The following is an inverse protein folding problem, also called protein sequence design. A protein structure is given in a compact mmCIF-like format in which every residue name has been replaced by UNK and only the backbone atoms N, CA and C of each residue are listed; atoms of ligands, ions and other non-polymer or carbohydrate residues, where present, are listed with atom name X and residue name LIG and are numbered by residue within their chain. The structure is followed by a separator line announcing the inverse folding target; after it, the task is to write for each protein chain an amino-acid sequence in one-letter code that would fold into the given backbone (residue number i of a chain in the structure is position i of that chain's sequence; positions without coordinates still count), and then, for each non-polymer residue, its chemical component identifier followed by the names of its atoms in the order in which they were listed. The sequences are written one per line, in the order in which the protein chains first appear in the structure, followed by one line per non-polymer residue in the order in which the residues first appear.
data_IF_805732250384
#
_entry.id   IF_805732250384
#
_cell.length_a   1.000
_cell.length_b   1.000
_cell.length_c   1.000
_cell.angle_alpha   90.00
_cell.angle_beta   90.00
_cell.angle_gamma   90.00
#
_symmetry.space_group_name_H-M   'P 1'
#
loop_
_entity.id
_entity.type
_entity.pdbx_description
1 polymer ?
#
# COMPACT_ATOMS: atom_id res chain seq x y z
N UNK A 1 3.65 -9.11 -14.02
CA UNK A 1 2.34 -10.02 -14.58
C UNK A 1 1.40 -10.19 -13.76
N UNK A 2 1.30 -9.56 -12.06
CA UNK A 2 0.31 -9.22 -11.22
C UNK A 2 0.15 -7.72 -11.28
N UNK A 3 0.70 -6.95 -11.90
CA UNK A 3 0.25 -5.54 -12.12
C UNK A 3 -0.43 -5.71 -13.79
N UNK A 4 -0.54 -6.12 -14.86
CA UNK A 4 -1.14 -6.54 -15.51
C UNK A 4 -2.49 -7.11 -15.41
N UNK A 5 -3.37 -7.72 -14.69
CA UNK A 5 -4.38 -7.95 -14.62
C UNK A 5 -5.59 -6.83 -13.39
N UNK A 6 -4.79 -5.87 -13.15
CA UNK A 6 -5.67 -4.84 -12.82
C UNK A 6 -5.52 -3.54 -13.42
N UNK A 7 -5.14 -3.54 -14.67
CA UNK A 7 -5.27 -2.73 -15.68
C UNK A 7 -5.71 -3.18 -17.29
N UNK A 8 -6.19 -4.02 -17.11
CA UNK A 8 -7.65 -4.45 -18.20
C UNK A 8 -8.64 -4.52 -18.54
N UNK A 9 -8.80 -3.25 -17.53
CA UNK A 9 -10.22 -2.40 -17.86
C UNK A 9 -10.29 -1.39 -18.33
N UNK A 10 -11.43 -1.41 -19.75
CA UNK A 10 -11.15 -0.56 -20.96
C UNK A 10 -11.30 0.72 -20.46
N UNK A 11 -10.47 1.82 -21.81
CA UNK A 11 -9.95 2.79 -21.95
C UNK A 11 -11.72 4.06 -21.03
N UNK A 12 -12.34 3.64 -20.84
CA UNK A 12 -14.02 4.29 -20.55
C UNK A 12 -13.45 4.73 -18.98
N UNK A 13 -12.93 3.71 -18.33
CA UNK A 13 -12.89 3.31 -16.89
C UNK A 13 -10.93 4.71 -16.32
N UNK A 14 -10.70 4.42 -17.34
CA UNK A 14 -9.42 5.67 -17.18
C UNK A 14 -9.89 6.84 -17.38
N UNK A 15 -10.83 6.87 -18.57
CA UNK A 15 -10.85 8.24 -18.43
C UNK A 15 -11.88 9.01 -17.66
N UNK A 16 -12.95 7.83 -16.27
CA UNK A 16 -13.42 8.71 -15.87
C UNK A 16 -12.57 8.38 -14.97
N UNK A 17 -11.69 7.71 -14.22
CA UNK A 17 -10.65 8.12 -13.10
C UNK A 17 -10.14 9.70 -12.81
N UNK A 18 -9.84 10.08 -14.51
CA UNK A 18 -8.92 11.16 -14.69
C UNK A 18 -10.28 12.02 -14.26
N UNK A 19 -11.21 11.92 -14.85
CA UNK A 19 -12.26 13.15 -14.49
C UNK A 19 -12.86 13.36 -13.15
N UNK A 20 -12.68 11.96 -12.46
CA UNK A 20 -12.75 11.64 -11.13
C UNK A 20 -11.72 12.19 -9.60
N UNK A 21 -10.19 12.21 -10.76
CA UNK A 21 -9.55 12.91 -9.90
C UNK A 21 -9.48 14.59 -10.07
N UNK A 22 -9.61 15.25 -11.41
CA UNK A 22 -9.71 16.39 -11.58
C UNK A 22 -11.21 16.96 -11.18
N UNK A 23 -12.02 16.50 -10.79
CA UNK A 23 -13.11 16.64 -9.86
C UNK A 23 -12.79 16.71 -8.48
N UNK A 24 -11.66 15.67 -8.14
CA UNK A 24 -11.52 15.32 -6.79
C UNK A 24 -10.19 16.62 -6.21
N UNK A 25 -9.98 17.15 -7.01
CA UNK A 25 -8.94 18.32 -7.02
C UNK A 25 -10.11 19.69 -6.62
N UNK A 26 -10.82 19.43 -7.43
CA UNK A 26 -11.80 21.09 -7.26
C UNK A 26 -12.48 21.39 -6.19
N UNK A 27 -13.28 20.19 -5.62
CA UNK A 27 -14.45 20.07 -4.95
C UNK A 27 -14.00 20.16 -3.36
N UNK A 28 -12.53 20.70 -3.01
CA UNK A 28 -11.98 21.18 -1.52
C UNK A 28 -12.17 19.69 -0.98
N UNK A 29 -11.96 18.58 -1.08
CA UNK A 29 -12.13 17.48 -0.34
C UNK A 29 -10.96 16.71 0.29
N UNK A 30 -9.78 17.30 -0.21
CA UNK A 30 -8.27 17.44 0.29
C UNK A 30 -8.62 18.26 1.71
N UNK A 31 -9.50 19.38 1.55
CA UNK A 31 -9.97 20.38 2.62
C UNK A 31 -10.93 19.81 3.80
N UNK A 32 -11.81 18.60 2.90
CA UNK A 32 -12.59 17.96 4.20
C UNK A 32 -11.81 16.33 4.18
N UNK A 33 -10.94 16.20 4.23
CA UNK A 33 -9.99 14.48 4.21
C UNK A 33 -9.04 15.35 5.21
N UNK A 34 -8.41 16.82 5.01
CA UNK A 34 -7.77 17.44 6.28
C UNK A 34 -7.90 18.47 6.78
N UNK A 35 -9.39 19.03 6.28
CA UNK A 35 -9.87 20.11 7.44
C UNK A 35 -10.84 19.10 8.45
N UNK A 36 -10.33 18.36 9.24
CA UNK A 36 -11.47 17.54 10.51
C UNK A 36 -11.03 19.41 11.00
N UNK A 37 -11.73 20.01 11.15
CA UNK A 37 -11.78 21.33 12.33
C UNK A 37 -11.68 20.84 13.61
N UNK A 38 -10.38 21.42 14.41
CA UNK A 38 -9.89 20.51 15.46
C UNK A 38 -10.75 20.33 16.49
N UNK A 39 -10.91 18.93 16.87
CA UNK A 39 -11.05 17.97 18.07
C UNK A 39 -10.85 16.55 17.79
N UNK A 40 -9.32 16.68 17.76
CA UNK A 40 -8.42 15.18 17.88
C UNK A 40 -8.43 14.97 19.41
N UNK A 41 -9.25 14.35 20.09
CA UNK A 41 -9.09 13.76 21.48
C UNK A 41 -7.67 12.76 21.21
N UNK A 42 -6.56 13.60 21.30
CA UNK A 42 -5.46 12.77 21.55
C UNK A 42 -5.38 11.48 22.25
N UNK A 43 -5.06 10.26 21.29
CA UNK A 43 -4.61 9.01 21.94
C UNK A 43 -3.01 9.46 21.71
N UNK A 44 -2.50 9.67 22.78
CA UNK A 44 -1.22 9.98 22.59
C UNK A 44 -0.48 9.15 22.42
N UNK A 45 -0.07 8.75 20.73
CA UNK A 45 0.92 7.84 20.11
C UNK A 45 2.09 8.64 19.35
N UNK A 46 2.77 8.69 19.27
CA UNK A 46 3.90 9.43 17.98
C UNK A 46 3.74 8.33 16.90
N UNK A 47 3.33 8.42 15.85
CA UNK A 47 2.97 7.42 14.51
C UNK A 47 4.03 7.81 13.49
N UNK A 48 5.21 6.78 13.58
CA UNK A 48 6.03 6.71 12.99
C UNK A 48 6.02 5.31 11.44
N UNK A 49 6.01 6.42 10.27
CA UNK A 49 5.61 5.44 9.20
C UNK A 49 6.99 5.13 8.70
N UNK A 50 7.42 3.71 8.05
CA UNK A 50 8.81 3.55 7.14
C UNK A 50 8.51 3.25 5.49
N UNK A 51 8.63 3.94 5.04
CA UNK A 51 8.97 3.75 3.35
C UNK A 51 10.14 3.29 2.83
N UNK A 52 9.70 2.11 2.49
CA UNK A 52 11.02 1.14 1.79
C UNK A 52 10.94 1.22 0.01
N UNK A 53 11.70 1.60 -0.65
CA UNK A 53 11.79 1.85 -1.96
C UNK A 53 11.50 3.23 -2.34
N UNK A 54 11.91 4.78 -1.10
CA UNK A 54 11.65 5.65 -1.40
C UNK A 54 12.06 6.41 -2.26
N UNK A 55 13.40 5.94 -3.27
CA UNK A 55 14.08 6.51 -4.36
C UNK A 55 13.34 6.38 -5.67
N UNK A 56 12.37 5.35 -5.78
CA UNK A 56 11.19 4.95 -6.79
C UNK A 56 10.67 6.10 -7.26
N UNK A 57 9.42 5.84 -7.94
CA UNK A 57 8.84 6.63 -9.08
C UNK A 57 7.37 6.80 -8.19
N UNK A 58 7.31 5.56 -7.54
CA UNK A 58 5.99 5.61 -6.16
C UNK A 58 6.66 6.25 -5.29
N UNK A 59 7.85 6.47 -4.71
CA UNK A 59 7.87 5.94 -3.09
C UNK A 59 8.28 7.65 -2.95
N UNK A 60 9.03 8.86 -3.81
CA UNK A 60 9.24 9.87 -4.01
C UNK A 60 7.80 11.01 -3.88
N UNK A 61 6.96 10.49 -4.70
CA UNK A 61 5.37 11.54 -4.00
C UNK A 61 4.76 10.77 -3.19
N UNK A 62 4.79 9.34 -2.88
CA UNK A 62 4.36 9.06 -1.74
C UNK A 62 5.08 10.03 -0.56
N UNK A 63 6.23 9.74 0.19
CA UNK A 63 7.22 10.68 0.97
C UNK A 63 6.86 11.96 0.83
N UNK A 64 6.44 12.71 0.30
CA UNK A 64 5.77 14.60 -0.22
C UNK A 64 4.56 14.16 0.58
N UNK A 65 3.36 13.48 0.00
CA UNK A 65 2.25 13.13 0.41
C UNK A 65 1.78 13.09 1.93
N UNK A 66 2.83 11.96 2.42
CA UNK A 66 3.25 11.57 3.87
C UNK A 66 3.36 12.50 4.80
N UNK A 67 4.27 13.16 4.07
CA UNK A 67 5.03 14.66 5.15
C UNK A 67 4.42 15.92 5.49
N UNK A 68 3.19 15.90 4.13
CA UNK A 68 2.50 17.13 4.24
C UNK A 68 1.32 16.66 5.23
N UNK A 69 1.29 15.20 6.07
CA UNK A 69 0.11 15.06 6.85
C UNK A 69 0.43 15.01 8.22
N UNK A 70 -0.64 16.02 9.25
CA UNK A 70 -0.46 16.35 10.16
C UNK A 70 -0.38 14.97 11.13
N UNK A 71 -1.13 13.60 10.15
CA UNK A 71 -1.16 12.82 11.15
C UNK A 71 0.15 12.38 11.48
N UNK A 72 1.15 12.10 11.07
CA UNK A 72 2.44 11.50 11.36
C UNK A 72 3.39 12.52 11.60
N UNK A 73 4.53 11.93 12.40
CA UNK A 73 4.79 13.04 13.25
C UNK A 73 6.77 11.99 12.83
N UNK A 74 6.73 11.07 12.33
CA UNK A 74 8.12 10.09 11.85
C UNK A 74 7.93 9.60 10.56
N UNK A 75 8.59 9.96 9.60
CA UNK A 75 8.78 9.71 8.45
C UNK A 75 10.40 9.23 7.89
N UNK A 76 10.41 7.72 8.38
CA UNK A 76 11.85 7.08 7.78
C UNK A 76 12.00 6.36 6.27
N UNK A 77 12.44 6.96 5.28
CA UNK A 77 13.06 6.70 4.06
C UNK A 77 13.88 5.62 4.20
N UNK A 78 13.56 4.30 3.33
CA UNK A 78 14.30 3.32 3.29
C UNK A 78 14.90 3.33 1.66
N UNK A 79 15.99 3.52 1.23
CA UNK A 79 16.19 2.48 0.05
C UNK A 79 17.65 2.02 -0.31
N UNK A 80 18.17 1.55 -1.56
CA UNK A 80 19.76 0.71 -1.62
C UNK A 80 20.59 2.27 -2.17
N UNK A 81 20.01 3.09 -2.65
CA UNK A 81 20.42 4.32 -3.11
C UNK A 81 19.25 5.67 -3.17
N UNK A 82 19.70 6.49 -0.85
CA UNK A 82 19.10 7.40 -0.49
C UNK A 82 20.19 8.29 -0.55
N UNK A 83 20.20 9.68 -1.20
CA UNK A 83 20.99 10.95 -0.91
C UNK A 83 20.50 12.20 -1.08
N UNK A 84 20.56 13.02 -0.38
CA UNK A 84 19.62 14.15 -0.43
C UNK A 84 18.13 14.35 -0.17
N UNK A 85 17.44 13.07 -0.32
CA UNK A 85 15.82 13.53 -0.11
C UNK A 85 15.21 13.56 0.96
N UNK A 86 16.07 12.87 1.73
CA UNK A 86 15.50 13.74 3.33
C UNK A 86 15.74 14.91 3.89
N UNK A 87 16.89 15.63 3.22
CA UNK A 87 17.11 16.82 3.46
C UNK A 87 16.15 17.91 2.91
N UNK A 88 15.91 17.68 1.40
CA UNK A 88 14.75 18.35 0.87
C UNK A 88 13.59 18.02 1.22
N UNK A 89 12.89 16.81 2.24
CA UNK A 89 11.62 17.28 2.50
C UNK A 89 11.88 17.60 3.80
N UNK A 90 12.38 17.82 4.78
CA UNK A 90 13.11 18.78 5.97
C UNK A 90 13.10 20.10 5.69
N UNK A 91 13.12 20.15 4.39
CA UNK A 91 13.27 21.75 4.28
C UNK A 91 11.96 22.32 4.20
N UNK A 92 10.30 21.36 3.88
CA UNK A 92 9.19 21.94 4.08
C UNK A 92 9.13 21.40 5.60
N UNK A 93 8.66 23.22 5.82
CA UNK A 93 7.69 23.66 7.01
C UNK A 93 6.79 22.48 7.25
N UNK A 94 6.78 21.18 8.44
CA UNK A 94 5.79 20.90 8.56
C UNK A 94 6.54 19.58 9.71
N UNK A 95 5.77 19.49 11.16
CA UNK A 95 5.74 19.08 11.98
C UNK A 95 6.56 17.12 11.76
N UNK A 96 6.27 16.90 11.40
CA UNK A 96 6.60 15.29 10.57
C UNK A 96 8.72 15.47 10.75
N UNK A 97 9.30 14.67 11.08
CA UNK A 97 10.77 14.37 10.67
C UNK A 97 11.17 13.38 9.94
N UNK A 98 11.60 13.55 8.93
CA UNK A 98 12.06 12.68 7.71
C UNK A 98 13.50 12.22 8.67
N UNK A 99 13.74 11.06 8.32
CA UNK A 99 14.94 10.02 8.71
C UNK A 99 15.45 9.49 6.88
N UNK A 100 16.18 9.83 6.45
CA UNK A 100 16.84 8.48 5.45
C UNK A 100 17.54 7.60 5.84
N UNK A 101 17.64 6.44 5.45
CA UNK A 101 18.60 5.31 5.46
C UNK A 101 18.94 4.74 3.84
N UNK A 102 19.98 4.72 3.94
CA UNK A 102 20.56 3.94 3.04
C UNK A 102 21.48 2.62 3.06
N UNK A 103 21.18 1.59 2.17
CA UNK A 103 22.00 0.81 1.67
C UNK A 103 21.37 -0.78 2.95
N UNK A 104 21.68 -2.34 2.32
CA UNK A 104 21.50 -3.07 2.92
C UNK A 104 21.50 -3.35 4.48
N UNK A 105 22.51 -2.65 5.23
CA UNK A 105 23.01 -2.89 6.66
C UNK A 105 21.66 -2.46 7.50
N UNK A 106 21.02 -1.89 7.48
CA UNK A 106 20.05 -1.17 8.15
C UNK A 106 18.60 -1.59 8.00
N UNK A 107 18.33 -2.48 7.35
CA UNK A 107 16.96 -3.71 7.53
C UNK A 107 17.10 -4.54 8.09
N UNK A 108 16.23 -4.95 9.40
CA UNK A 108 16.44 -6.73 9.32
C UNK A 108 16.33 -8.15 8.89
N UNK A 109 17.54 -8.94 8.92
CA UNK A 109 18.08 -9.46 7.37
C UNK A 109 16.89 -10.12 6.68
N UNK A 110 15.51 -10.40 7.25
CA UNK A 110 14.55 -10.86 6.76
C UNK A 110 13.79 -10.26 5.45
N UNK A 111 14.36 -8.56 5.55
CA UNK A 111 13.52 -7.76 4.85
C UNK A 111 14.69 -7.71 3.83
N UNK A 112 15.89 -8.22 3.94
CA UNK A 112 17.50 -7.72 3.15
C UNK A 112 17.35 -8.43 1.76
N UNK A 113 16.57 -9.54 1.65
CA UNK A 113 16.46 -10.81 0.15
C UNK A 113 15.25 -10.36 -0.34
N UNK A 114 14.52 -9.87 0.23
CA UNK A 114 13.21 -9.68 -0.63
C UNK A 114 12.91 -8.67 -1.06
N UNK A 115 13.18 -7.15 -0.29
CA UNK A 115 13.69 -5.56 -0.82
C UNK A 115 14.95 -6.24 -2.22
N UNK A 116 15.70 -6.59 -2.10
CA UNK A 116 16.37 -6.59 -3.40
C UNK A 116 15.87 -7.08 -5.00
N UNK A 117 15.62 -8.36 -4.52
CA UNK A 117 14.29 -9.23 -5.81
C UNK A 117 13.43 -8.18 -6.13
N UNK A 118 12.42 -7.95 -5.49
CA UNK A 118 11.52 -6.52 -5.59
C UNK A 118 11.97 -5.57 -6.34
N UNK A 119 13.07 -4.76 -5.83
CA UNK A 119 13.53 -3.49 -6.40
C UNK A 119 13.90 -3.88 -7.30
N UNK A 120 14.92 -4.54 -8.02
CA UNK A 120 15.52 -5.22 -9.38
C UNK A 120 14.47 -5.11 -10.04
N UNK A 121 13.46 -6.32 -9.66
CA UNK A 121 12.61 -6.38 -10.63
C UNK A 121 11.61 -5.17 -11.21
N UNK A 122 11.16 -4.20 -9.93
CA UNK A 122 10.33 -3.33 -10.09
C UNK A 122 11.74 -2.23 -11.40
N UNK A 123 12.85 -2.16 -11.02
CA UNK A 123 13.47 -1.10 -11.57
C UNK A 123 13.70 -1.52 -13.10
N UNK A 124 13.92 -2.81 -13.57
CA UNK A 124 13.64 -3.13 -15.04
C UNK A 124 12.74 -2.61 -15.73
N UNK A 125 13.11 -1.67 -16.29
CA UNK A 125 12.16 -0.51 -17.33
C UNK A 125 11.27 -1.50 -18.32
N UNK A 126 9.92 -2.26 -17.58
CA UNK A 126 8.71 -2.94 -18.65
C UNK A 126 7.74 -1.92 -18.16
N UNK A 127 7.61 -0.56 -18.63
CA UNK A 127 6.67 -0.35 -19.08
C UNK A 127 6.87 1.38 -18.92
N UNK A 128 6.31 2.11 -19.74
CA UNK A 128 6.75 3.90 -20.36
C UNK A 128 5.46 4.45 -20.01
N UNK A 129 4.57 4.65 -18.88
CA UNK A 129 3.35 5.21 -18.85
C UNK A 129 3.63 6.01 -17.17
N UNK A 130 4.58 6.80 -17.31
CA UNK A 130 4.76 7.95 -16.11
C UNK A 130 3.40 8.17 -14.92
N UNK A 131 2.37 8.27 -15.85
CA UNK A 131 0.76 8.71 -15.01
C UNK A 131 0.65 7.78 -13.95
N UNK A 132 1.19 6.38 -14.24
CA UNK A 132 1.14 5.23 -13.32
C UNK A 132 1.64 5.27 -11.85
N UNK A 133 2.80 5.88 -11.48
CA UNK A 133 3.35 5.87 -10.41
C UNK A 133 2.61 7.15 -9.49
N UNK A 134 2.17 8.20 -9.68
CA UNK A 134 1.59 9.22 -8.68
C UNK A 134 0.57 8.91 -8.19
N UNK A 135 -0.34 8.21 -9.48
CA UNK A 135 -2.03 7.82 -8.86
C UNK A 135 -1.57 6.87 -7.76
N UNK A 136 -0.74 5.40 -8.15
CA UNK A 136 -0.40 4.95 -6.71
C UNK A 136 0.22 5.04 -5.31
N UNK A 137 0.85 6.21 -5.95
CA UNK A 137 1.07 6.68 -4.65
C UNK A 137 0.36 7.59 -3.90
N UNK A 138 -0.44 8.01 -4.40
CA UNK A 138 -1.58 9.07 -4.38
C UNK A 138 -2.66 7.77 -3.32
N UNK A 139 -3.20 6.34 -3.69
CA UNK A 139 -4.04 5.72 -2.81
C UNK A 139 -3.27 5.20 -2.42
N UNK A 140 -2.00 5.26 -2.16
CA UNK A 140 -1.16 4.23 -0.90
C UNK A 140 -1.03 5.19 0.18
N UNK A 141 -1.03 6.85 -0.35
CA UNK A 141 -0.68 7.85 0.83
C UNK A 141 -2.43 7.35 1.49
N UNK A 142 -3.56 7.43 0.99
CA UNK A 142 -4.77 7.78 1.36
C UNK A 142 -5.18 6.19 2.26
N UNK A 143 -4.75 5.19 1.87
CA UNK A 143 -4.49 4.12 2.79
C UNK A 143 -3.70 4.11 4.03
N UNK A 144 -2.59 4.44 3.61
CA UNK A 144 -1.85 4.49 5.35
C UNK A 144 -2.48 5.61 5.94
N UNK A 145 -3.10 6.73 5.91
CA UNK A 145 -3.86 7.53 6.26
C UNK A 145 -5.31 6.56 7.42
N UNK A 146 -5.69 5.81 6.61
CA UNK A 146 -6.33 5.33 6.59
C UNK A 146 -6.02 4.18 8.09
N UNK A 147 -5.09 3.68 7.87
CA UNK A 147 -4.83 3.41 8.96
C UNK A 147 -4.25 3.70 10.08
N UNK A 148 -3.44 4.51 9.83
CA UNK A 148 -3.10 5.59 11.01
C UNK A 148 -4.31 5.97 11.66
N UNK A 149 -5.29 6.44 11.03
CA UNK A 149 -7.05 6.73 11.62
C UNK A 149 -7.43 5.69 12.73
N UNK A 150 -7.19 4.10 11.85
CA UNK A 150 -7.48 3.29 12.57
C UNK A 150 -6.59 2.86 14.30
N UNK A 151 -5.74 2.84 13.71
CA UNK A 151 -4.19 3.08 15.02
C UNK A 151 -4.58 3.77 16.36
N UNK A 152 -4.89 5.31 15.66
CA UNK A 152 -5.08 6.04 16.34
C UNK A 152 -6.36 6.23 17.48
N UNK A 153 -7.28 4.88 16.99
CA UNK A 153 -8.80 4.92 17.72
C UNK A 153 -10.02 5.41 16.98
N UNK A 154 -10.14 5.82 16.12
CA UNK A 154 -11.24 6.27 14.90
C UNK A 154 -11.86 5.38 14.29
N UNK A 155 -13.44 5.44 15.22
CA UNK A 155 -14.20 4.24 14.84
C UNK A 155 -14.75 4.82 13.22
N UNK A 156 -14.93 3.66 12.74
CA UNK A 156 -15.74 3.22 11.34
C UNK A 156 -15.10 3.78 10.29
N UNK A 157 -13.64 3.79 10.57
CA UNK A 157 -12.36 3.57 9.61
C UNK A 157 -12.60 2.49 8.10
N UNK A 158 -13.28 2.49 6.91
CA UNK A 158 -13.37 1.20 6.66
C UNK A 158 -12.79 1.46 5.12
N UNK A 159 -11.66 0.95 4.71
CA UNK A 159 -11.33 0.58 3.12
C UNK A 159 -11.48 -0.74 2.80
N UNK A 160 -11.06 -0.95 2.01
CA UNK A 160 -10.96 -2.14 1.22
C UNK A 160 -9.61 -2.85 1.01
N UNK A 161 -9.35 -4.05 1.54
CA UNK A 161 -8.10 -4.42 1.49
C UNK A 161 -8.33 -6.22 0.93
N UNK A 162 -7.32 -6.33 0.42
CA UNK A 162 -6.84 -8.05 -0.20
C UNK A 162 -6.42 -8.44 1.06
N UNK A 163 -7.40 -9.65 2.05
CA UNK A 163 -7.13 -10.43 3.33
C UNK A 163 -7.44 -11.81 3.07
N UNK A 164 -6.69 -12.09 4.56
CA UNK A 164 -7.40 -13.84 4.45
C UNK A 164 -8.98 -13.39 4.21
N UNK A 165 -9.78 -14.80 4.09
CA UNK A 165 -11.26 -14.16 3.90
C UNK A 165 -11.87 -15.74 3.92
N UNK A 166 -12.77 -15.90 4.44
CA UNK A 166 -14.01 -17.46 4.03
C UNK A 166 -15.13 -16.91 3.79
N UNK A 167 -14.93 -15.56 2.74
CA UNK A 167 -16.17 -15.07 1.98
C UNK A 167 -16.84 -16.41 0.88
N UNK A 168 -15.45 -16.79 0.04
CA UNK A 168 -15.65 -17.77 -0.95
C UNK A 168 -15.48 -19.20 -0.83
N UNK A 169 -15.84 -20.20 -0.49
CA UNK A 169 -15.19 -21.79 -0.35
C UNK A 169 -13.41 -21.90 -0.64
N UNK A 170 -13.64 -21.85 -2.33
CA UNK A 170 -12.61 -20.99 -2.81
C UNK A 170 -11.53 -20.45 -2.53
N UNK A 171 -11.81 -19.48 -2.09
CA UNK A 171 -10.71 -18.39 -2.06
C UNK A 171 -10.40 -17.72 -0.48
N UNK A 172 -8.97 -18.68 -0.61
CA UNK A 172 -8.61 -18.27 0.85
C UNK A 172 -8.20 -16.77 1.06
N UNK A 173 -8.33 -16.00 0.15
CA UNK A 173 -8.02 -14.50 0.12
C UNK A 173 -8.64 -13.80 -0.88
N UNK A 174 -9.52 -12.61 -0.12
CA UNK A 174 -10.03 -12.17 -0.90
C UNK A 174 -10.42 -10.23 -0.84
N UNK A 175 -10.12 -9.32 -1.68
CA UNK A 175 -10.45 -7.66 -1.46
C UNK A 175 -11.79 -7.75 -1.13
N UNK A 176 -11.71 -7.75 0.40
CA UNK A 176 -13.08 -6.98 0.78
C UNK A 176 -13.41 -5.41 1.48
N UNK A 177 -14.19 -4.75 1.66
CA UNK A 177 -14.58 -4.48 3.09
C UNK A 177 -13.96 -4.63 4.28
N UNK A 178 -12.96 -3.67 5.00
CA UNK A 178 -12.46 -4.48 6.30
C UNK A 178 -12.30 -3.45 6.61
N UNK A 179 -12.82 -3.10 8.12
CA UNK A 179 -12.89 -1.99 9.24
C UNK A 179 -11.70 -1.92 9.91
N UNK A 180 -10.74 -1.14 10.28
CA UNK A 180 -9.47 -1.01 10.60
C UNK A 180 -9.69 -0.54 11.84
N UNK A 181 -8.72 -1.32 13.16
CA UNK A 181 -8.73 -0.74 14.29
C UNK A 181 -7.47 -0.47 15.04
N UNK A 182 -7.29 -0.15 16.22
CA UNK A 182 -5.72 -0.28 16.89
C UNK A 182 -4.73 -1.36 16.56
N UNK A 183 -5.73 -2.54 16.32
CA UNK A 183 -4.91 -3.41 16.10
C UNK A 183 -4.59 -4.29 14.37
N UNK A 184 -4.77 -3.05 13.42
CA UNK A 184 -5.21 -3.66 12.70
C UNK A 184 -6.56 -3.80 12.05
N UNK A 185 -6.67 -4.90 11.30
CA UNK A 185 -8.12 -4.94 10.88
C UNK A 185 -8.85 -5.91 11.83
N UNK A 186 -9.86 -5.35 12.13
CA UNK A 186 -10.81 -5.23 13.48
C UNK A 186 -12.20 -6.31 13.28
N UNK A 187 -12.28 -6.13 11.85
CA UNK A 187 -13.67 -6.90 11.51
C UNK A 187 -13.64 -6.54 9.72
N UNK A 188 -13.91 -8.14 9.20
CA UNK A 188 -13.82 -7.81 8.45
C UNK A 188 -15.37 -7.88 7.83
N UNK A 189 -16.12 -7.31 7.34
CA UNK A 189 -17.44 -7.07 6.66
C UNK A 189 -17.75 -7.92 5.22
N UNK A 190 -17.44 -8.69 4.58
CA UNK A 190 -17.78 -9.41 3.45
C UNK A 190 -17.63 -8.85 2.29
N UNK A 191 -18.38 -9.64 1.29
CA UNK A 191 -19.11 -8.79 0.20
C UNK A 191 -20.54 -8.46 0.45
N UNK A 192 -20.79 -7.39 -0.26
CA UNK A 192 -22.42 -7.05 -0.32
C UNK A 192 -23.33 -7.70 -1.18
N UNK A 193 -24.05 -7.68 -1.03
CA UNK A 193 -25.26 -7.85 -1.96
C UNK A 193 -24.49 -7.80 -3.50
N UNK A 194 -24.83 -8.65 -4.39
CA UNK A 194 -24.11 -8.36 -5.74
C UNK A 194 -25.21 -8.57 -6.72
N UNK A 195 -25.10 -7.78 -7.55
CA UNK A 195 -26.42 -7.61 -8.67
C UNK A 195 -25.70 -8.74 -9.35
N UNK A 196 -26.86 -9.74 -10.40
CA UNK A 196 -26.80 -10.70 -11.53
C UNK A 196 -25.37 -10.37 -12.05
N UNK A 197 -25.16 -8.93 -12.41
CA UNK A 197 -24.23 -9.21 -13.39
C UNK A 197 -22.96 -8.89 -12.65
N UNK A 198 -22.46 -8.40 -11.59
CA UNK A 198 -21.32 -8.29 -10.87
C UNK A 198 -21.64 -9.96 -9.90
N UNK A 199 -22.18 -10.75 -9.78
CA UNK A 199 -22.14 -11.89 -9.51
C UNK A 199 -21.85 -12.84 -10.62
N UNK A 200 -22.15 -12.88 -11.70
CA UNK A 200 -21.48 -13.35 -13.05
C UNK A 200 -19.65 -13.24 -13.34
N UNK A 201 -19.71 -11.81 -13.31
CA UNK A 201 -17.92 -11.44 -12.97
C UNK A 201 -17.20 -12.18 -12.16
N UNK A 202 -17.93 -12.40 -10.50
CA UNK A 202 -17.23 -12.24 -9.90
C UNK A 202 -17.35 -14.60 -10.08
N UNK A 203 -18.12 -14.89 -10.40
CA UNK A 203 -18.02 -16.49 -10.43
C UNK A 203 -16.61 -16.79 -11.30
N UNK A 204 -16.56 -15.87 -12.66
CA UNK A 204 -15.59 -15.91 -13.39
C UNK A 204 -14.27 -15.36 -13.16
N UNK A 205 -14.24 -14.50 -11.98
CA UNK A 205 -13.23 -14.13 -11.08
C UNK A 205 -12.09 -15.42 -10.40
N UNK A 206 -13.49 -15.91 -9.76
CA UNK A 206 -12.61 -17.28 -8.84
C UNK A 206 -12.07 -17.97 -9.66
N UNK A 207 -12.33 -18.32 -10.41
CA UNK A 207 -11.08 -19.79 -11.19
C UNK A 207 -10.10 -19.02 -11.43
N UNK A 208 -10.09 -17.70 -11.97
CA UNK A 208 -8.50 -17.04 -11.95
C UNK A 208 -7.90 -16.51 -11.05
N UNK A 209 -8.64 -16.51 -10.10
CA UNK A 209 -8.03 -15.86 -8.40
C UNK A 209 -7.63 -16.98 -7.72
N UNK A 210 -8.51 -18.02 -7.63
CA UNK A 210 -7.44 -19.70 -7.07
C UNK A 210 -6.50 -19.88 -7.32
N UNK A 211 -6.24 -19.50 -9.06
CA UNK A 211 -5.22 -20.39 -9.58
C UNK A 211 -3.94 -19.26 -9.13
N UNK A 212 -4.18 -17.74 -9.12
CA UNK A 212 -2.80 -17.04 -8.47
C UNK A 212 -2.27 -17.20 -7.13
N UNK A 213 -3.73 -17.41 -6.44
CA UNK A 213 -3.59 -17.34 -4.79
C UNK A 213 -2.00 -18.64 -4.75
N UNK A 214 -3.04 -20.05 -5.35
CA UNK A 214 -1.72 -20.99 -5.76
C UNK A 214 -0.46 -20.98 -6.03
N UNK A 215 -0.63 -20.00 -7.40
CA UNK A 215 0.92 -20.06 -7.80
C UNK A 215 1.29 -19.08 -6.43
N UNK A 216 1.24 -18.24 -5.90
CA UNK A 216 1.79 -17.46 -4.45
C UNK A 216 1.75 -18.12 -3.79
N UNK A 217 1.40 -19.42 -2.80
CA UNK A 217 1.12 -20.12 -1.77
C UNK A 217 2.55 -20.95 -2.41
N UNK A 218 3.01 -21.54 -3.51
CA UNK A 218 3.71 -22.73 -4.26
C UNK A 218 5.11 -21.88 -4.28
N UNK A 219 5.22 -20.16 -4.04
CA UNK A 219 6.45 -19.46 -4.32
C UNK A 219 6.77 -19.66 -3.56
N UNK A 220 6.07 -19.28 -1.92
CA UNK A 220 6.55 -19.44 -0.65
C UNK A 220 7.52 -20.60 -0.15
N UNK A 221 6.34 -21.67 -0.58
CA UNK A 221 6.70 -22.80 -0.05
C UNK A 221 8.41 -23.14 -0.57
N UNK A 222 8.50 -23.09 -2.02
CA UNK A 222 9.47 -23.73 -2.58
C UNK A 222 10.52 -22.60 -1.92
N UNK A 223 10.63 -21.19 -1.48
CA UNK A 223 11.82 -20.40 -0.95
C UNK A 223 11.72 -20.60 0.50
N UNK A 224 11.22 -21.21 1.07
CA UNK A 224 11.25 -21.57 2.73
C UNK A 224 12.08 -22.99 2.91
N UNK A 225 12.08 -23.57 1.64
CA UNK A 225 12.87 -25.04 1.65
C UNK A 225 14.59 -24.64 0.98
N UNK A 226 14.80 -23.43 0.41
CA UNK A 226 15.93 -23.14 0.02
C UNK A 226 16.43 -22.33 1.26
N UNK A 227 15.50 -21.79 1.64
CA UNK A 227 16.39 -20.93 2.67
C UNK A 227 16.72 -21.69 4.09
N UNK A 228 16.35 -23.09 4.56
CA UNK A 228 16.36 -23.99 5.27
C UNK A 228 17.76 -25.20 4.80
N UNK A 229 18.20 -25.05 3.67
CA UNK A 229 19.20 -26.07 2.72
C UNK A 229 20.58 -25.07 3.15
N UNK A 230 20.29 -23.78 2.74
CA UNK A 230 21.31 -22.97 2.88
C UNK A 230 21.97 -22.65 4.22
N UNK A 231 21.35 -22.71 5.16
CA UNK A 231 21.67 -22.69 6.75
C UNK A 231 22.01 -24.40 7.06
N UNK A 232 21.86 -25.28 6.65
CA UNK A 232 22.48 -26.55 7.06
C UNK A 232 24.14 -26.89 6.58
N UNK A 233 24.70 -26.07 5.46
CA UNK A 233 25.84 -26.02 5.09
C UNK A 233 26.94 -25.09 5.65
N UNK A 234 26.79 -24.47 6.62
CA UNK A 234 27.50 -22.97 7.89
C UNK A 234 27.52 -23.34 8.65
N UNK A 235 27.67 -25.12 9.32
CA UNK A 235 28.26 -25.64 10.30
C UNK A 235 29.06 -26.79 10.14
#
# INVERSE_FOLDING_TARGET
MWIKMIFNITPVFQKHLNEYVGNFFENGLLDKIIGCKRNYSLSSGNVKVTVVGAAGKIGKPLCLMLKQSLMIDELSMHDVKTTGDALELNNIDTSCKVTAYSGKSNLPPALKEEIEKITASIRNPQQKNETSGFLAAFATARFILSLVKGIRGHKNVVECAYVPSKVHPELKYLSTPVQLGIHGVSKNLGLQELTDYEQCMFDNLVTCLAADITKGEKYIGTHAESSRHAKQQEV
#
